data_IF_015428309518
#
_entry.id   IF_015428309518
#
_cell.length_a   1.000
_cell.length_b   1.000
_cell.length_c   1.000
_cell.angle_alpha   90.00
_cell.angle_beta   90.00
_cell.angle_gamma   90.00
#
_symmetry.space_group_name_H-M   'P 1'
#
loop_
_entity.id
_entity.type
_entity.pdbx_description
1 polymer ?
#
# COMPACT_ATOMS: atom_id res chain seq x y z
N UNK A 1 14.53 12.09 14.08
CA UNK A 1 14.19 10.84 13.67
C UNK A 1 13.72 11.28 11.55
N UNK A 2 13.99 10.25 10.90
CA UNK A 2 14.21 10.13 10.01
C UNK A 2 12.63 9.94 9.69
N UNK A 3 11.81 10.28 8.95
CA UNK A 3 10.28 10.24 8.54
C UNK A 3 10.23 8.96 8.33
N UNK A 4 9.74 8.34 8.97
CA UNK A 4 9.51 6.18 8.95
C UNK A 4 8.12 6.47 7.56
N UNK A 5 8.19 5.78 6.43
CA UNK A 5 7.31 5.63 5.65
C UNK A 5 5.82 4.95 5.87
N UNK A 6 4.89 5.32 5.78
CA UNK A 6 3.36 4.55 6.41
C UNK A 6 2.89 4.18 5.35
N UNK A 7 2.10 3.06 5.23
CA UNK A 7 1.26 2.62 4.24
C UNK A 7 -0.18 3.44 5.26
N UNK A 8 -0.61 4.20 4.00
CA UNK A 8 -1.73 4.92 4.59
C UNK A 8 -2.83 5.36 3.36
N UNK A 9 -4.16 5.05 3.65
CA UNK A 9 -5.36 4.93 2.42
C UNK A 9 -5.40 6.40 2.11
N UNK A 10 -5.86 6.82 0.94
CA UNK A 10 -5.69 8.20 0.59
C UNK A 10 -7.48 8.68 1.02
N UNK A 11 -7.89 9.70 1.52
CA UNK A 11 -9.13 10.30 1.56
C UNK A 11 -9.69 9.47 2.79
N UNK A 12 -9.32 8.44 3.43
CA UNK A 12 -9.69 7.65 4.64
C UNK A 12 -10.66 9.11 5.38
N UNK A 13 -11.76 8.70 5.82
CA UNK A 13 -12.45 8.87 6.23
C UNK A 13 -13.54 10.24 5.62
N UNK A 14 -13.17 10.32 4.21
CA UNK A 14 -14.23 11.40 3.13
C UNK A 14 -15.36 10.90 2.64
N UNK A 15 -16.20 11.30 2.29
CA UNK A 15 -17.21 10.91 2.10
C UNK A 15 -17.24 9.99 0.75
N UNK A 16 -17.88 9.13 0.71
CA UNK A 16 -18.09 8.18 -0.48
C UNK A 16 -17.75 8.99 -1.85
N UNK A 17 -18.87 10.15 -2.42
CA UNK A 17 -19.12 10.65 -3.21
C UNK A 17 -17.99 11.74 -3.29
N UNK A 18 -16.55 11.71 -2.86
CA UNK A 18 -15.76 12.81 -2.91
C UNK A 18 -15.07 12.85 -4.10
N UNK A 19 -15.39 14.02 -4.52
CA UNK A 19 -14.67 14.08 -6.32
C UNK A 19 -13.31 14.00 -6.42
N UNK A 20 -12.33 13.92 -5.85
CA UNK A 20 -11.21 13.21 -5.93
C UNK A 20 -11.03 11.81 -5.46
N UNK A 21 -11.67 10.77 -5.30
CA UNK A 21 -11.96 9.70 -4.78
C UNK A 21 -12.46 8.76 -5.64
N UNK A 22 -13.47 9.95 -6.12
CA UNK A 22 -14.22 9.58 -7.76
C UNK A 22 -13.48 9.78 -9.16
N UNK A 23 -12.17 9.48 -9.34
CA UNK A 23 -11.15 9.62 -10.63
C UNK A 23 -10.19 8.47 -10.37
N UNK A 24 -10.05 7.74 -11.49
CA UNK A 24 -9.13 6.92 -11.89
C UNK A 24 -7.76 7.48 -11.64
N UNK A 25 -6.95 6.87 -10.97
CA UNK A 25 -4.95 7.58 -11.14
C UNK A 25 -4.42 6.50 -11.18
N UNK A 26 -3.00 6.84 -11.25
CA UNK A 26 -1.46 5.73 -10.88
C UNK A 26 -1.66 5.95 -9.36
N UNK A 27 -1.34 5.07 -8.63
CA UNK A 27 -0.99 5.16 -7.09
C UNK A 27 0.38 4.35 -6.91
N UNK A 28 0.97 4.39 -5.98
CA UNK A 28 1.98 4.13 -5.33
C UNK A 28 1.68 2.43 -5.34
N UNK A 29 0.59 2.14 -4.41
CA UNK A 29 0.41 0.46 -3.98
C UNK A 29 -0.82 0.88 -3.69
N UNK A 30 -1.89 -0.61 -3.66
CA UNK A 30 -3.23 -0.63 -3.00
C UNK A 30 -2.96 -1.73 -2.27
N UNK A 31 -4.29 -1.81 -1.52
CA UNK A 31 -4.26 -2.92 -0.16
C UNK A 31 -4.71 -4.18 -0.73
N UNK A 32 -4.29 -5.14 0.05
CA UNK A 32 -4.51 -6.44 -0.83
C UNK A 32 -6.17 -7.22 -0.54
N UNK A 33 -6.62 -5.82 0.41
CA UNK A 33 -8.11 -6.44 0.34
C UNK A 33 -9.35 -6.00 -0.70
N UNK A 34 -8.81 -5.11 -1.64
CA UNK A 34 -9.58 -4.67 -2.91
C UNK A 34 -8.00 -4.81 -4.03
N UNK A 35 -7.69 -6.24 -4.54
CA UNK A 35 -6.40 -6.09 -5.37
C UNK A 35 -7.05 -7.07 -6.42
N UNK A 36 -6.27 -6.58 -7.47
CA UNK A 36 -6.64 -6.89 -9.18
C UNK A 36 -5.51 -7.21 -9.76
N UNK A 37 -4.51 -8.15 -9.80
CA UNK A 37 -3.31 -8.52 -10.88
C UNK A 37 -3.62 -9.70 -11.84
N UNK A 38 -2.34 -9.41 -13.12
CA UNK A 38 -2.26 -9.73 -13.96
C UNK A 38 -1.87 -11.24 -13.34
N UNK A 39 -2.02 -12.40 -13.69
CA UNK A 39 -1.40 -13.79 -13.26
C UNK A 39 -0.23 -13.99 -13.50
N UNK A 40 0.55 -13.84 -14.82
CA UNK A 40 1.61 -13.77 -15.23
C UNK A 40 2.34 -12.56 -14.77
N UNK A 41 2.11 -11.43 -14.19
CA UNK A 41 2.62 -10.20 -13.96
C UNK A 41 3.05 -10.51 -11.97
N UNK A 42 1.98 -11.51 -11.56
CA UNK A 42 2.24 -11.78 -10.09
C UNK A 42 3.26 -13.18 -9.89
N UNK A 43 3.17 -13.80 -10.81
CA UNK A 43 4.01 -14.77 -11.00
C UNK A 43 5.43 -14.82 -11.42
N UNK A 44 5.91 -13.68 -12.29
CA UNK A 44 7.06 -12.90 -12.23
C UNK A 44 7.37 -12.39 -11.59
N UNK A 45 6.62 -11.79 -10.35
CA UNK A 45 7.43 -10.90 -9.25
C UNK A 45 7.48 -11.75 -7.90
N UNK A 46 7.08 -13.38 -8.34
CA UNK A 46 7.17 -14.63 -7.33
C UNK A 46 5.90 -14.53 -6.01
N UNK A 47 5.04 -13.71 -6.71
CA UNK A 47 3.79 -13.61 -5.73
C UNK A 47 4.26 -12.74 -4.53
N UNK A 48 3.23 -13.26 -3.52
CA UNK A 48 3.24 -12.45 -2.00
C UNK A 48 4.67 -12.73 -1.51
N UNK A 49 5.53 -11.89 -0.74
CA UNK A 49 6.65 -12.68 0.31
C UNK A 49 5.91 -13.09 1.15
N UNK A 50 7.01 -14.23 1.75
CA UNK A 50 6.50 -15.01 2.93
C UNK A 50 6.97 -14.44 3.91
N UNK A 51 8.32 -13.66 3.45
CA UNK A 51 8.96 -13.25 5.43
C UNK A 51 8.25 -12.40 6.20
N UNK A 52 7.14 -12.25 6.08
CA UNK A 52 5.89 -11.41 6.51
C UNK A 52 5.05 -12.03 7.59
N UNK A 53 5.29 -12.20 8.93
CA UNK A 53 5.00 -12.75 9.82
C UNK A 53 3.02 -12.01 10.05
N UNK A 54 1.94 -13.33 10.12
CA UNK A 54 0.92 -12.74 10.48
C UNK A 54 0.12 -11.89 8.84
N UNK A 55 0.72 -10.48 9.12
CA UNK A 55 0.38 -9.99 8.02
C UNK A 55 0.69 -8.54 7.91
N UNK A 56 0.39 -7.49 7.76
CA UNK A 56 1.14 -6.16 7.31
C UNK A 56 2.15 -6.19 6.16
N UNK A 57 2.11 -5.30 5.71
CA UNK A 57 2.98 -4.92 4.35
C UNK A 57 3.56 -5.73 3.44
N UNK A 58 2.95 -7.10 3.48
CA UNK A 58 2.51 -7.99 2.14
C UNK A 58 2.02 -7.45 0.83
N UNK A 59 1.18 -6.35 0.89
CA UNK A 59 0.59 -5.91 -0.32
C UNK A 59 1.53 -4.98 -0.52
N UNK A 60 1.85 -3.99 0.25
CA UNK A 60 2.88 -2.83 -0.18
C UNK A 60 3.82 -3.53 -0.85
N UNK A 61 4.66 -4.84 -0.39
CA UNK A 61 5.79 -5.31 -0.89
C UNK A 61 5.56 -5.72 -2.05
N UNK A 62 3.99 -6.18 -2.71
CA UNK A 62 3.81 -6.71 -3.62
C UNK A 62 3.55 -5.79 -4.99
N UNK A 63 3.09 -4.73 -4.66
CA UNK A 63 3.02 -3.30 -5.13
C UNK A 63 4.49 -2.91 -5.74
N UNK A 64 5.13 -2.29 -4.39
CA UNK A 64 6.79 -2.15 -4.82
C UNK A 64 7.23 -3.04 -5.99
N UNK A 65 7.51 -4.28 -5.80
CA UNK A 65 7.69 -5.75 -6.91
C UNK A 65 7.66 -5.42 -8.29
N UNK A 66 6.40 -4.94 -8.47
CA UNK A 66 5.34 -5.22 -9.24
C UNK A 66 5.56 -3.81 -10.31
N UNK A 67 5.93 -2.85 -9.15
CA UNK A 67 6.47 -1.35 -9.76
C UNK A 67 8.21 -1.31 -10.43
N UNK A 68 8.91 -2.34 -9.52
CA UNK A 68 10.36 -2.61 -9.81
C UNK A 68 10.44 -3.14 -11.12
N UNK A 69 9.48 -4.36 -11.56
CA UNK A 69 9.01 -4.62 -12.87
C UNK A 69 8.77 -4.21 -13.78
N UNK A 70 8.70 -2.67 -13.81
CA UNK A 70 8.44 -1.81 -14.60
C UNK A 70 6.33 -1.87 -14.59
N UNK A 71 5.87 -2.64 -13.81
CA UNK A 71 4.24 -2.33 -14.04
C UNK A 71 3.92 -1.29 -13.46
N UNK A 72 2.46 -1.06 -13.16
CA UNK A 72 1.86 0.76 -12.77
C UNK A 72 0.51 -0.17 -12.24
N UNK A 73 0.41 0.23 -10.73
CA UNK A 73 -0.81 0.45 -9.88
C UNK A 73 -1.80 1.60 -10.23
N UNK A 74 -2.78 1.07 -10.72
CA UNK A 74 -3.85 1.43 -11.06
C UNK A 74 -4.92 1.91 -9.42
N UNK A 75 -5.51 3.01 -9.35
CA UNK A 75 -6.71 2.95 -8.62
C UNK A 75 -8.46 2.84 -9.82
N UNK A 76 -8.86 2.28 -9.21
CA UNK A 76 -10.13 1.95 -10.20
C UNK A 76 -11.09 2.52 -8.68
N UNK A 77 -12.04 3.97 -9.30
CA UNK A 77 -13.08 4.33 -8.03
C UNK A 77 -14.53 3.27 -7.98
N UNK A 78 -14.64 2.69 -9.04
CA UNK A 78 -15.61 1.74 -9.72
C UNK A 78 -15.82 0.33 -8.77
N UNK A 79 -14.43 0.15 -8.53
CA UNK A 79 -14.47 -0.99 -7.64
C UNK A 79 -14.79 -1.20 -6.02
N UNK A 80 -16.14 -0.70 -5.72
CA UNK A 80 -16.03 -0.71 -3.98
C UNK A 80 -16.31 -1.86 -3.45
N UNK A 81 -15.81 -1.85 -2.39
CA UNK A 81 -16.18 -3.02 -1.53
C UNK A 81 -16.11 -2.62 -0.02
N UNK A 82 -16.52 -3.40 0.72
CA UNK A 82 -16.30 -2.87 1.97
C UNK A 82 -15.49 -3.46 2.74
N UNK A 83 -14.63 -2.64 3.58
CA UNK A 83 -13.40 -3.03 4.81
C UNK A 83 -13.17 -3.63 5.78
N UNK A 84 -14.09 -4.28 6.34
CA UNK A 84 -13.88 -4.39 7.99
C UNK A 84 -12.30 -5.21 8.33
N UNK A 85 -11.52 -3.55 8.26
CA UNK A 85 -10.11 -2.93 8.83
C UNK A 85 -10.14 -3.96 9.96
N UNK A 86 -8.81 -4.70 9.89
CA UNK A 86 -8.05 -5.46 10.94
C UNK A 86 -8.68 -6.56 12.08
N UNK A 87 -9.57 -7.52 10.67
CA UNK A 87 -10.20 -8.62 11.69
C UNK A 87 -9.46 -10.08 11.74
N UNK A 88 -8.73 -10.03 11.05
CA UNK A 88 -7.69 -11.51 11.14
C UNK A 88 -6.93 -10.83 11.98
N UNK A 89 -6.34 -9.47 12.69
CA UNK A 89 -5.26 -8.57 13.46
C UNK A 89 -5.84 -8.90 14.98
N UNK A 90 -7.32 -8.68 14.67
CA UNK A 90 -8.16 -8.24 16.35
C UNK A 90 -8.24 -9.45 16.97
N UNK A 91 -8.17 -11.12 15.90
CA UNK A 91 -7.41 -12.04 16.78
C UNK A 91 -6.45 -12.70 17.48
N UNK A 92 -5.59 -11.60 17.11
CA UNK A 92 -3.77 -11.92 17.37
C UNK A 92 -3.99 -10.52 18.34
N UNK A 93 -4.58 -10.49 19.74
CA UNK A 93 -4.22 -9.57 20.82
C UNK A 93 -2.87 -8.97 20.56
N UNK A 94 -2.51 -7.31 20.66
CA UNK A 94 -1.25 -7.13 20.88
C UNK A 94 -0.18 -7.00 19.69
N UNK A 95 -0.97 -7.32 18.39
CA UNK A 95 -0.13 -7.50 17.62
C UNK A 95 0.78 -6.59 16.88
N UNK A 96 -0.35 -5.25 17.33
CA UNK A 96 0.50 -3.93 16.62
C UNK A 96 1.56 -3.62 17.97
N UNK A 97 1.44 -4.07 18.74
CA UNK A 97 2.82 -3.88 19.59
C UNK A 97 3.75 -4.67 19.96
N UNK A 98 3.29 -5.89 19.07
CA UNK A 98 4.54 -7.07 19.21
C UNK A 98 5.12 -6.56 18.24
N UNK A 99 6.43 -8.01 18.76
CA UNK A 99 8.05 -8.36 18.00
C UNK A 99 7.64 -8.65 16.18
N UNK A 100 6.46 -9.36 16.05
CA UNK A 100 5.95 -9.68 14.68
C UNK A 100 5.45 -8.74 13.74
N UNK A 101 5.54 -7.34 14.21
CA UNK A 101 4.90 -6.02 14.03
C UNK A 101 5.76 -5.01 13.54
N UNK A 102 6.75 -5.29 14.89
CA UNK A 102 8.34 -4.47 14.39
C UNK A 102 9.35 -5.26 13.69
N UNK A 103 9.34 -6.50 13.41
CA UNK A 103 9.79 -7.17 12.76
C UNK A 103 9.50 -6.96 11.32
N UNK A 104 8.07 -6.97 10.74
CA UNK A 104 7.66 -6.72 9.44
C UNK A 104 7.97 -5.10 9.03
N UNK A 105 7.89 -4.32 10.09
CA UNK A 105 7.77 -2.76 9.61
C UNK A 105 9.53 -2.55 9.35
N UNK A 106 10.14 -3.56 9.71
CA UNK A 106 12.14 -3.16 9.71
C UNK A 106 12.03 -3.85 8.53
N UNK A 107 11.84 -5.05 8.06
CA UNK A 107 12.08 -5.97 7.04
C UNK A 107 11.52 -5.22 5.64
N UNK A 108 10.49 -4.23 5.69
CA UNK A 108 9.66 -3.52 4.63
C UNK A 108 10.73 -2.45 4.38
N UNK A 109 10.82 -1.52 5.70
CA UNK A 109 11.72 -0.91 5.62
C UNK A 109 13.15 -0.77 4.62
N UNK A 110 14.10 -2.51 5.31
CA UNK A 110 15.09 -2.48 5.19
C UNK A 110 15.15 -2.43 3.21
N UNK A 111 13.84 -3.26 3.24
CA UNK A 111 13.73 -3.86 1.63
C UNK A 111 13.51 -2.46 0.55
N UNK A 112 12.82 -1.70 0.68
CA UNK A 112 11.97 -0.77 0.30
C UNK A 112 12.34 0.94 0.15
N UNK A 113 12.77 1.21 1.98
CA UNK A 113 13.05 2.53 2.04
C UNK A 113 13.72 3.72 0.83
N UNK A 114 15.02 3.35 0.25
CA UNK A 114 15.26 3.52 -1.43
C UNK A 114 14.45 3.93 -2.35
N UNK A 115 13.50 3.10 -2.32
CA UNK A 115 12.72 2.78 -3.81
C UNK A 115 11.72 3.74 -3.40
N UNK A 116 11.08 3.82 -1.88
CA UNK A 116 9.92 4.41 -1.44
C UNK A 116 10.28 6.22 -1.58
N UNK A 117 11.67 6.37 -1.11
CA UNK A 117 11.76 7.82 -1.31
C UNK A 117 12.36 8.32 -2.94
N UNK A 118 12.66 7.54 -3.58
CA UNK A 118 12.92 8.01 -5.06
C UNK A 118 11.30 8.05 -5.81
N UNK A 119 10.30 7.12 -4.91
CA UNK A 119 9.40 6.96 -5.57
C UNK A 119 8.11 8.60 -5.31
N UNK A 120 8.53 8.94 -3.99
CA UNK A 120 7.71 9.95 -3.39
C UNK A 120 8.14 11.04 -3.66
N UNK A 121 9.47 11.58 -4.19
CA UNK A 121 10.14 12.05 -4.70
C UNK A 121 9.52 12.34 -6.17
N UNK A 122 9.60 11.76 -6.80
CA UNK A 122 8.50 11.92 -8.20
C UNK A 122 7.55 12.35 -8.32
N UNK A 123 7.12 11.63 -7.11
CA UNK A 123 5.80 12.00 -6.97
C UNK A 123 5.16 12.84 -6.57
N UNK A 124 6.26 13.78 -5.99
CA UNK A 124 6.24 15.13 -5.00
C UNK A 124 6.37 16.25 -5.87
N UNK A 125 6.94 15.80 -7.27
CA UNK A 125 6.82 16.78 -8.30
C UNK A 125 6.05 16.87 -9.58
N UNK A 126 5.09 15.89 -9.10
CA UNK A 126 3.76 16.36 -9.46
C UNK A 126 2.95 17.58 -8.86
N UNK A 127 2.06 18.07 -9.72
CA UNK A 127 1.34 19.55 -9.55
C UNK A 127 0.11 18.67 -8.42
N UNK A 128 0.66 18.84 -7.00
CA UNK A 128 0.03 18.49 -5.84
C UNK A 128 -1.51 19.21 -6.14
N UNK A 129 -2.50 17.84 -6.09
CA UNK A 129 -3.61 18.89 -6.25
C UNK A 129 -3.97 19.40 -4.56
N UNK A 130 -3.77 20.68 -4.93
CA UNK A 130 -3.94 22.08 -4.06
C UNK A 130 -5.27 21.65 -3.07
N UNK A 131 -4.52 21.44 -1.45
CA UNK A 131 -5.89 21.80 -0.68
C UNK A 131 -6.77 23.27 -0.96
N UNK A 132 -7.70 22.65 -1.75
CA UNK A 132 -8.81 24.13 -1.59
C UNK A 132 -9.43 23.58 -0.51
N UNK A 133 -9.23 24.42 0.01
CA UNK A 133 -10.00 24.90 1.34
C UNK A 133 -11.52 24.49 1.22
#
# INVERSE_FOLDING_TARGET
>A
PFGEWYNNHYYKGYPRYYPAAQRPCRVPGVTGAALCVRQEAYAAVGGFTTDYVIGDYEDSDLCLKLRAAGGEIAYVPGAELYHFERQSIRVHDGYTRSLAAAYNRQTHHKRWSSTIEALMAAMGNQPTLSRQD
#
